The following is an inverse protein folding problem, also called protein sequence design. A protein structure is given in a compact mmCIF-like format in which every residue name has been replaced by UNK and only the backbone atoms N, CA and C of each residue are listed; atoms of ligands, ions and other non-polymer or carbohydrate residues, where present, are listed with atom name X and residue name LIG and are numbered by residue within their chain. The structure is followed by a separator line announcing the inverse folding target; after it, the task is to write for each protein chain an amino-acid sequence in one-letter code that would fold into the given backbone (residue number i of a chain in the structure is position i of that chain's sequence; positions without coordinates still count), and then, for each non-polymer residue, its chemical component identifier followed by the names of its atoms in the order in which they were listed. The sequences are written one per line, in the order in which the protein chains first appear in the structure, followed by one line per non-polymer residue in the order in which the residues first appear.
data_IF_018951211592
#
_entry.id   IF_018951211592
#
_cell.length_a   1.000
_cell.length_b   1.000
_cell.length_c   1.000
_cell.angle_alpha   90.00
_cell.angle_beta   90.00
_cell.angle_gamma   90.00
#
_symmetry.space_group_name_H-M   'P 1'
#
loop_
_entity.id
_entity.type
_entity.pdbx_description
1 polymer ?
#
# COMPACT_ATOMS: atom_id res chain seq x y z
N UNK A 1 28.88 0.23 -15.47
CA UNK A 1 28.69 -0.90 -15.11
C UNK A 1 27.87 -1.41 -16.30
N UNK A 2 27.95 -2.26 -17.01
CA UNK A 2 27.31 -2.82 -18.14
C UNK A 2 25.93 -3.62 -17.87
N UNK A 3 25.09 -3.45 -18.45
CA UNK A 3 23.66 -4.06 -18.41
C UNK A 3 23.67 -5.53 -18.77
N UNK A 4 24.55 -6.39 -18.24
CA UNK A 4 23.88 -7.58 -18.78
C UNK A 4 23.23 -8.13 -18.31
N UNK A 5 22.01 -8.71 -19.07
CA UNK A 5 20.69 -8.56 -18.67
C UNK A 5 20.39 -10.22 -17.57
N UNK A 6 20.44 -9.64 -16.56
CA UNK A 6 20.37 -10.74 -15.12
C UNK A 6 19.29 -11.55 -15.88
N UNK A 7 19.77 -12.64 -16.67
CA UNK A 7 18.86 -13.87 -16.91
C UNK A 7 18.51 -15.30 -15.77
N UNK A 8 19.71 -14.98 -15.34
CA UNK A 8 20.27 -15.95 -14.15
C UNK A 8 19.13 -15.94 -12.76
N UNK A 9 19.43 -16.72 -11.79
CA UNK A 9 18.50 -16.83 -10.41
C UNK A 9 19.82 -15.88 -9.98
N UNK A 10 19.93 -14.71 -9.36
CA UNK A 10 21.22 -14.36 -8.38
C UNK A 10 22.10 -15.11 -7.43
N UNK A 11 21.24 -16.18 -6.69
CA UNK A 11 21.71 -16.93 -5.68
C UNK A 11 20.63 -17.85 -4.81
N UNK A 12 20.87 -18.66 -4.06
CA UNK A 12 20.38 -19.67 -3.44
C UNK A 12 18.84 -19.38 -3.04
N UNK A 13 18.55 -17.69 -3.08
CA UNK A 13 16.92 -17.03 -2.63
C UNK A 13 16.68 -17.22 -1.25
N UNK A 14 17.54 -17.67 -0.56
CA UNK A 14 16.96 -18.36 0.45
C UNK A 14 17.33 -17.09 2.05
N UNK A 15 18.02 -16.17 2.02
CA UNK A 15 17.97 -15.45 2.82
C UNK A 15 17.09 -14.39 2.58
N UNK A 16 15.96 -13.90 1.14
CA UNK A 16 14.45 -13.38 1.05
C UNK A 16 13.68 -13.88 1.92
N UNK A 17 12.41 -13.07 2.67
CA UNK A 17 11.69 -14.17 2.81
C UNK A 17 10.04 -12.95 2.35
N UNK A 18 9.93 -14.24 1.59
CA UNK A 18 8.71 -13.27 0.59
C UNK A 18 7.50 -12.87 1.15
N UNK A 19 6.82 -11.91 1.21
CA UNK A 19 5.29 -11.84 1.84
C UNK A 19 4.11 -12.54 1.20
N UNK A 20 3.58 -12.84 1.61
CA UNK A 20 2.15 -13.93 1.28
C UNK A 20 2.63 -14.49 0.13
N UNK A 21 3.76 -15.03 0.10
CA UNK A 21 4.38 -16.34 -1.12
C UNK A 21 4.41 -17.21 0.10
N UNK A 22 3.91 -18.40 -0.87
CA UNK A 22 4.66 -20.20 -0.18
C UNK A 22 6.41 -20.34 -0.62
N UNK A 23 7.36 -19.47 0.30
CA UNK A 23 8.59 -19.09 -0.02
C UNK A 23 9.42 -20.51 -0.21
N UNK A 24 9.23 -22.16 -0.16
CA UNK A 24 9.73 -23.14 -0.34
C UNK A 24 9.26 -23.03 -1.73
N UNK A 25 8.16 -23.22 -1.90
CA UNK A 25 7.90 -23.49 -3.77
C UNK A 25 8.30 -22.21 -4.42
N UNK A 26 8.32 -21.48 -3.90
CA UNK A 26 8.68 -20.16 -5.17
C UNK A 26 10.14 -20.41 -5.49
N UNK A 27 11.10 -20.69 -4.01
CA UNK A 27 12.51 -20.79 -4.66
C UNK A 27 12.86 -22.13 -4.99
N UNK A 28 12.00 -22.86 -5.42
CA UNK A 28 12.23 -24.31 -5.90
C UNK A 28 12.22 -23.90 -7.88
N UNK A 29 10.96 -23.25 -7.83
CA UNK A 29 10.73 -22.58 -9.04
C UNK A 29 10.44 -20.99 -9.23
N UNK A 30 11.21 -19.89 -9.34
CA UNK A 30 11.26 -18.52 -8.88
C UNK A 30 10.59 -17.76 -10.46
N UNK A 31 9.65 -17.10 -10.30
CA UNK A 31 9.57 -15.94 -11.15
C UNK A 31 9.81 -15.34 -10.82
N UNK A 32 11.08 -14.45 -11.32
CA UNK A 32 11.85 -13.52 -10.94
C UNK A 32 11.56 -12.75 -12.41
N UNK A 33 10.95 -11.50 -12.79
CA UNK A 33 11.14 -10.38 -13.59
C UNK A 33 12.27 -9.18 -13.65
N UNK A 34 12.88 -9.29 -14.66
CA UNK A 34 14.35 -8.69 -14.86
C UNK A 34 13.79 -7.76 -15.86
N UNK A 35 12.50 -7.56 -16.29
CA UNK A 35 12.38 -6.09 -17.40
C UNK A 35 10.93 -6.07 -17.48
N UNK A 36 10.47 -4.63 -17.60
CA UNK A 36 8.81 -4.17 -17.43
C UNK A 36 9.10 -3.25 -18.63
N UNK A 37 8.15 -2.37 -19.42
CA UNK A 37 8.11 -1.52 -19.84
C UNK A 37 6.14 -1.71 -20.19
N UNK A 38 5.59 -0.62 -20.50
CA UNK A 38 4.63 -0.41 -20.62
C UNK A 38 3.35 -1.20 -19.35
N UNK A 39 2.72 -2.16 -20.13
CA UNK A 39 2.33 -2.93 -19.47
C UNK A 39 2.68 -4.52 -19.60
N UNK A 40 4.01 -4.79 -20.23
CA UNK A 40 4.89 -6.03 -20.23
C UNK A 40 5.48 -6.37 -19.26
N UNK A 41 5.81 -7.24 -18.84
CA UNK A 41 6.78 -7.78 -18.06
C UNK A 41 7.30 -9.21 -18.45
N UNK A 42 8.73 -9.00 -18.17
CA UNK A 42 9.35 -9.85 -18.64
C UNK A 42 10.28 -10.60 -17.50
N UNK A 43 10.05 -11.91 -17.95
CA UNK A 43 11.00 -12.69 -16.71
C UNK A 43 12.06 -13.44 -16.70
N UNK A 44 12.83 -14.00 -16.04
CA UNK A 44 14.61 -14.10 -16.01
C UNK A 44 14.64 -15.44 -16.99
N UNK A 45 13.65 -16.05 -17.75
CA UNK A 45 13.11 -17.04 -18.89
C UNK A 45 13.44 -16.27 -19.99
N UNK A 46 12.75 -15.31 -20.17
CA UNK A 46 12.64 -14.65 -21.18
C UNK A 46 11.07 -14.01 -21.61
N UNK A 47 10.03 -14.76 -21.37
CA UNK A 47 9.02 -14.92 -21.06
C UNK A 47 8.52 -13.79 -21.08
N UNK A 48 7.41 -13.08 -22.03
CA UNK A 48 6.84 -11.77 -21.39
C UNK A 48 5.30 -12.32 -20.96
N UNK A 49 4.85 -11.48 -19.92
CA UNK A 49 3.89 -11.82 -19.75
C UNK A 49 3.02 -10.08 -19.46
N UNK A 50 1.70 -9.89 -19.47
CA UNK A 50 0.84 -8.94 -18.98
C UNK A 50 0.88 -8.38 -17.74
N UNK A 51 1.05 -7.38 -17.74
CA UNK A 51 1.24 -6.94 -15.72
C UNK A 51 -0.45 -6.45 -15.60
N UNK A 52 -1.61 -7.60 -15.75
CA UNK A 52 -2.98 -6.94 -15.32
C UNK A 52 -3.46 -6.79 -14.09
N UNK A 53 -2.59 -6.11 -13.61
CA UNK A 53 -2.61 -6.01 -11.74
C UNK A 53 -2.05 -4.41 -11.36
N UNK A 54 -1.36 -4.08 -12.60
CA UNK A 54 -0.60 -2.73 -12.42
C UNK A 54 -0.26 -2.65 -11.33
N UNK A 55 1.42 -3.98 -11.24
CA UNK A 55 2.02 -4.17 -10.01
C UNK A 55 1.34 -3.89 -8.68
N UNK A 56 0.24 -4.37 -8.44
CA UNK A 56 -0.60 -4.78 -7.53
C UNK A 56 -0.98 -2.95 -7.10
N UNK A 57 -1.82 -2.73 -8.00
CA UNK A 57 -2.32 -1.17 -7.97
C UNK A 57 -1.66 0.49 -7.49
N UNK A 58 0.15 -0.24 -7.52
CA UNK A 58 1.07 0.94 -7.41
C UNK A 58 1.58 1.11 -8.92
N UNK A 59 1.24 0.33 -10.07
CA UNK A 59 1.74 1.50 -11.19
C UNK A 59 1.02 1.40 -12.52
N UNK A 60 -0.45 1.80 -12.34
CA UNK A 60 -1.39 2.04 -13.45
C UNK A 60 -1.04 2.91 -14.47
N UNK A 61 0.11 3.90 -14.70
CA UNK A 61 0.77 4.41 -15.72
C UNK A 61 1.57 3.47 -16.85
N UNK A 62 1.97 2.58 -15.95
CA UNK A 62 2.41 1.54 -16.84
C UNK A 62 4.17 1.62 -16.77
N UNK A 63 4.74 0.68 -17.18
CA UNK A 63 6.27 0.82 -16.39
C UNK A 63 7.22 1.44 -17.70
N UNK A 64 8.19 1.98 -16.81
CA UNK A 64 9.53 2.86 -17.64
C UNK A 64 8.83 4.06 -18.56
N UNK A 65 7.86 5.08 -17.85
CA UNK A 65 7.54 6.16 -18.18
C UNK A 65 8.68 7.43 -18.51
N UNK A 66 9.36 7.58 -19.26
CA UNK A 66 10.49 8.97 -19.58
C UNK A 66 10.19 9.65 -18.73
N UNK A 67 9.66 10.22 -18.90
CA UNK A 67 9.09 11.54 -17.84
C UNK A 67 9.04 11.83 -16.41
N UNK A 68 9.03 9.96 -16.04
CA UNK A 68 8.47 9.89 -14.18
C UNK A 68 9.71 9.69 -14.22
N UNK A 69 10.49 9.14 -15.12
CA UNK A 69 12.07 8.60 -14.53
C UNK A 69 13.06 9.69 -14.58
N UNK A 70 12.82 10.34 -15.33
CA UNK A 70 13.76 11.98 -15.46
C UNK A 70 13.18 12.78 -14.09
N UNK A 71 11.95 13.05 -13.67
CA UNK A 71 11.50 13.77 -12.96
C UNK A 71 12.29 13.35 -11.42
N UNK A 72 12.10 11.97 -10.81
CA UNK A 72 12.66 11.15 -10.20
C UNK A 72 14.03 11.48 -10.17
N UNK A 73 14.79 11.66 -11.12
CA UNK A 73 16.45 11.41 -11.64
C UNK A 73 16.32 13.00 -11.07
N UNK A 74 16.13 13.74 -11.86
CA UNK A 74 16.28 15.10 -11.54
C UNK A 74 16.21 15.47 -9.94
N UNK A 75 15.38 15.02 -9.25
CA UNK A 75 14.64 14.94 -7.62
C UNK A 75 16.09 14.72 -6.74
N UNK A 76 16.36 13.82 -6.89
CA UNK A 76 17.59 13.00 -6.48
C UNK A 76 18.67 13.82 -6.59
N UNK A 77 19.10 13.94 -7.46
CA UNK A 77 20.27 14.78 -8.01
C UNK A 77 20.45 16.48 -6.92
N UNK A 78 19.28 16.64 -6.63
CA UNK A 78 18.74 18.30 -6.04
C UNK A 78 18.86 18.12 -4.64
N UNK A 79 17.79 17.53 -4.31
CA UNK A 79 17.66 17.00 -3.20
C UNK A 79 16.89 15.24 -3.01
N UNK A 80 17.96 14.43 -2.05
CA UNK A 80 17.34 13.32 -2.12
C UNK A 80 16.57 12.78 -0.99
N UNK A 81 16.87 13.63 -0.07
CA UNK A 81 16.74 13.61 1.34
C UNK A 81 15.88 14.73 2.37
N UNK A 82 15.18 15.14 2.70
CA UNK A 82 14.45 16.03 4.15
C UNK A 82 13.77 15.38 5.22
N UNK A 83 14.37 15.78 6.60
CA UNK A 83 13.14 15.39 7.47
C UNK A 83 12.07 16.15 7.30
N UNK A 84 10.72 15.62 7.87
CA UNK A 84 9.82 15.98 8.04
C UNK A 84 9.35 16.77 9.37
N UNK A 85 10.49 16.94 9.93
CA UNK A 85 10.06 17.40 11.76
C UNK A 85 10.45 18.83 11.56
N UNK A 86 10.08 19.81 11.60
CA UNK A 86 10.46 21.37 11.74
C UNK A 86 10.98 21.86 10.41
N UNK A 87 11.26 21.03 9.61
CA UNK A 87 11.88 21.03 8.20
C UNK A 87 11.04 20.83 6.81
N UNK A 88 11.02 20.90 6.15
CA UNK A 88 9.88 20.91 5.02
C UNK A 88 10.63 20.88 3.60
N UNK A 89 9.68 20.25 2.45
CA UNK A 89 9.91 20.16 1.52
C UNK A 89 9.25 20.63 0.42
N UNK A 90 9.32 21.50 0.09
CA UNK A 90 8.79 22.46 -1.39
C UNK A 90 7.79 22.01 -1.95
N UNK A 91 8.08 20.45 -2.43
CA UNK A 91 7.53 19.72 -3.66
C UNK A 91 6.30 18.98 -2.92
N UNK A 92 6.42 18.54 -1.45
CA UNK A 92 5.65 17.93 -0.71
C UNK A 92 4.75 18.81 -0.54
N UNK A 93 4.20 20.33 -0.39
CA UNK A 93 3.51 21.40 -0.10
C UNK A 93 2.56 21.51 -1.54
N UNK A 94 3.11 21.45 -2.83
CA UNK A 94 2.68 21.55 -4.22
C UNK A 94 2.07 20.66 -4.54
N UNK A 95 2.76 18.90 -4.09
CA UNK A 95 1.78 18.03 -3.79
C UNK A 95 0.65 17.54 -3.48
N UNK A 96 0.57 18.13 -2.16
CA UNK A 96 -1.07 18.56 -1.57
C UNK A 96 -1.96 19.20 -1.87
N UNK A 97 -1.18 20.36 -2.35
CA UNK A 97 -2.06 21.60 -3.07
C UNK A 97 -2.93 20.77 -4.44
N UNK A 98 -2.29 20.44 -5.10
CA UNK A 98 -2.59 19.34 -6.24
C UNK A 98 -3.79 18.73 -5.58
N UNK A 99 -3.34 17.63 -4.84
CA UNK A 99 -4.05 16.37 -4.28
C UNK A 99 -5.28 17.19 -3.33
N UNK A 100 -5.86 18.07 -3.24
CA UNK A 100 -6.43 18.87 -2.44
C UNK A 100 -7.65 19.43 -3.34
N UNK A 101 -7.66 19.80 -4.81
CA UNK A 101 -8.30 20.26 -6.00
C UNK A 101 -9.01 19.01 -6.21
N UNK A 102 -8.48 17.20 -6.23
CA UNK A 102 -9.53 16.53 -6.61
C UNK A 102 -10.31 15.91 -5.32
N UNK A 103 -9.82 16.11 -3.88
CA UNK A 103 -10.78 15.73 -3.22
C UNK A 103 -12.61 16.41 -2.89
N UNK A 104 -13.11 15.33 -2.12
CA UNK A 104 -14.55 15.95 -1.83
C UNK A 104 -14.79 16.98 -0.91
N UNK A 105 -15.43 17.83 -1.59
CA UNK A 105 -15.97 18.85 -0.67
C UNK A 105 -14.88 20.03 -0.09
N UNK A 106 -14.59 20.11 1.49
CA UNK A 106 -13.72 20.50 2.30
C UNK A 106 -12.28 19.80 2.80
N UNK A 107 -12.54 18.36 2.40
CA UNK A 107 -10.95 17.82 2.58
C UNK A 107 -9.82 17.91 2.27
N UNK A 108 -9.31 18.94 2.49
CA UNK A 108 -8.47 19.92 1.89
C UNK A 108 -6.96 19.77 2.74
N UNK A 109 -6.96 18.65 3.61
CA UNK A 109 -5.64 18.48 4.49
C UNK A 109 -4.63 17.54 4.36
N UNK A 110 -3.86 17.29 3.45
CA UNK A 110 -2.99 15.68 3.20
C UNK A 110 -2.19 15.54 4.38
N UNK A 111 -1.92 13.93 4.78
CA UNK A 111 -0.86 13.66 5.70
C UNK A 111 -0.49 12.64 4.77
N UNK A 112 0.80 12.88 4.36
CA UNK A 112 1.94 11.60 3.93
C UNK A 112 2.17 10.54 5.07
N UNK A 113 1.78 9.51 4.24
CA UNK A 113 2.47 8.30 4.99
C UNK A 113 3.27 7.17 4.29
N UNK A 114 3.93 6.65 4.75
CA UNK A 114 4.90 5.65 3.37
C UNK A 114 4.36 4.20 2.90
N UNK A 115 2.98 4.04 3.19
CA UNK A 115 2.05 2.81 2.27
C UNK A 115 0.96 3.12 3.11
N UNK A 116 -0.29 2.21 2.58
CA UNK A 116 -2.14 2.05 2.74
C UNK A 116 -1.75 1.96 4.16
N UNK A 117 -1.03 1.06 4.65
CA UNK A 117 -1.25 -0.21 6.28
C UNK A 117 -0.71 1.32 6.97
N UNK A 118 -0.05 2.27 6.83
CA UNK A 118 0.36 3.14 7.86
C UNK A 118 -0.81 4.53 8.06
N UNK A 119 -0.80 4.90 6.73
CA UNK A 119 -2.04 5.35 6.37
C UNK A 119 -3.53 5.01 6.86
N UNK A 120 -3.88 3.63 7.70
CA UNK A 120 -5.46 3.33 8.03
C UNK A 120 -4.88 3.69 9.45
N UNK A 121 -3.47 3.14 10.37
CA UNK A 121 -2.97 3.57 11.39
C UNK A 121 -3.53 4.88 11.67
N UNK A 122 -2.78 5.92 11.10
CA UNK A 122 -2.99 7.40 11.13
C UNK A 122 -4.09 7.85 11.31
N UNK A 123 -4.93 7.14 10.48
CA UNK A 123 -6.31 7.82 10.74
C UNK A 123 -7.13 6.80 11.48
N UNK A 124 -7.07 6.27 12.06
CA UNK A 124 -7.38 5.95 13.54
C UNK A 124 -7.01 6.50 14.49
N UNK A 125 -5.71 6.77 14.49
CA UNK A 125 -5.33 7.55 15.48
C UNK A 125 -5.79 8.81 15.38
N UNK A 126 -5.83 9.81 14.37
CA UNK A 126 -6.15 10.74 14.15
C UNK A 126 -7.72 10.95 14.52
N UNK A 127 -8.79 9.77 14.24
CA UNK A 127 -10.13 9.88 14.61
C UNK A 127 -10.48 9.43 15.83
N UNK A 128 -9.45 8.82 17.16
CA UNK A 128 -9.69 8.86 18.21
C UNK A 128 -9.39 10.57 18.60
N UNK A 129 -7.60 11.04 18.37
CA UNK A 129 -7.54 12.03 19.14
C UNK A 129 -8.66 13.28 18.72
N UNK A 130 -9.53 13.60 17.34
CA UNK A 130 -10.37 13.68 16.83
C UNK A 130 -11.92 13.86 17.67
N UNK A 131 -11.94 13.14 18.01
CA UNK A 131 -13.20 12.54 19.36
C UNK A 131 -12.91 13.01 20.59
N UNK A 132 -11.59 12.97 21.09
CA UNK A 132 -11.23 13.31 22.43
C UNK A 132 -10.83 14.51 22.74
N UNK A 133 -10.65 15.29 21.71
CA UNK A 133 -10.58 16.77 21.52
C UNK A 133 -11.39 17.71 21.90
N UNK A 134 -12.65 16.81 21.16
CA UNK A 134 -14.32 17.31 21.12
C UNK A 134 -14.85 17.49 22.41
N UNK A 135 -14.37 16.42 23.78
CA UNK A 135 -14.92 15.94 24.98
C UNK A 135 -15.79 14.49 24.53
N UNK A 136 -15.41 13.81 23.16
CA UNK A 136 -16.24 12.68 22.92
C UNK A 136 -15.39 11.22 23.31
N UNK A 137 -14.73 11.28 24.11
CA UNK A 137 -13.53 10.68 24.28
C UNK A 137 -14.27 9.05 24.33
N UNK A 138 -15.43 8.94 24.50
CA UNK A 138 -16.49 7.16 24.52
C UNK A 138 -16.54 6.66 22.72
N UNK A 139 -15.81 8.10 22.14
CA UNK A 139 -16.41 7.30 20.64
C UNK A 139 -14.80 6.77 19.94
N UNK A 140 -14.61 5.63 20.51
CA UNK A 140 -13.44 5.09 19.96
C UNK A 140 -13.84 3.89 19.50
N UNK A 141 -14.83 3.36 18.86
CA UNK A 141 -15.34 1.92 18.42
C UNK A 141 -15.41 2.52 16.68
N UNK A 142 -14.69 1.42 16.32
CA UNK A 142 -14.39 1.29 14.54
C UNK A 142 -16.00 0.36 13.97
N UNK A 143 -15.84 0.71 12.69
CA UNK A 143 -16.98 -0.63 11.89
C UNK A 143 -16.18 -0.55 10.79
N UNK A 144 -15.84 -1.39 10.56
CA UNK A 144 -14.94 -2.29 9.33
C UNK A 144 -16.06 -3.16 8.60
N UNK A 145 -15.81 -3.70 7.79
CA UNK A 145 -16.73 -4.92 6.93
C UNK A 145 -15.78 -6.38 6.55
N UNK A 146 -16.42 -6.91 6.67
CA UNK A 146 -16.37 -8.05 6.08
C UNK A 146 -15.61 -8.50 4.83
N UNK A 147 -14.40 -9.19 4.54
CA UNK A 147 -13.69 -9.62 3.48
C UNK A 147 -13.01 -8.66 2.79
N UNK A 148 -13.55 -6.93 3.89
CA UNK A 148 -12.29 -5.72 3.32
C UNK A 148 -10.92 -5.79 3.38
N UNK A 149 -10.07 -5.13 2.83
CA UNK A 149 -8.39 -5.40 3.06
C UNK A 149 -8.21 -3.61 3.83
N UNK A 150 -7.50 -3.45 4.35
CA UNK A 150 -7.70 -2.02 4.91
C UNK A 150 -5.60 -1.95 5.37
N UNK A 151 -4.84 -3.58 4.73
CA UNK A 151 -3.68 -3.67 5.66
C UNK A 151 -3.30 -4.49 6.14
N UNK A 152 -2.01 -4.39 6.81
CA UNK A 152 -1.28 -5.47 7.15
C UNK A 152 -1.05 -5.10 8.95
N UNK A 153 -1.31 -3.77 9.55
CA UNK A 153 -0.27 -3.60 10.56
C UNK A 153 -1.83 -3.89 11.73
N UNK A 154 -1.77 -3.93 12.63
CA UNK A 154 -2.49 -4.20 13.90
C UNK A 154 -4.39 -3.76 13.73
N UNK A 155 -3.81 -2.49 13.37
CA UNK A 155 -5.34 -1.46 13.82
C UNK A 155 -5.71 -1.45 12.40
N UNK A 156 -4.53 -1.74 11.54
CA UNK A 156 -5.63 -1.88 9.68
C UNK A 156 -6.11 -3.29 9.62
N UNK A 157 -5.10 -4.66 10.38
CA UNK A 157 -6.31 -5.96 10.49
C UNK A 157 -6.74 -5.84 11.15
N UNK A 158 -7.00 -5.51 12.63
CA UNK A 158 -8.50 -5.04 13.28
C UNK A 158 -9.20 -4.40 12.35
N UNK A 159 -9.42 -3.42 11.45
CA UNK A 159 -10.76 -3.06 10.73
C UNK A 159 -11.32 -3.79 9.11
N UNK A 160 -9.69 -4.78 9.30
CA UNK A 160 -10.21 -5.24 8.05
C UNK A 160 -11.41 -6.58 8.06
N UNK A 161 -11.71 -7.19 7.44
CA UNK A 161 -12.56 -8.50 7.10
C UNK A 161 -11.91 -9.52 6.83
N UNK A 162 -10.67 -9.64 6.43
CA UNK A 162 -10.10 -11.03 5.29
C UNK A 162 -10.16 -12.49 6.69
N UNK A 163 -11.10 -13.10 6.57
CA UNK A 163 -11.03 -14.44 7.78
C UNK A 163 -9.91 -14.89 8.34
N UNK A 164 -9.05 -14.90 7.46
CA UNK A 164 -8.00 -15.52 7.57
C UNK A 164 -6.29 -14.84 8.57
N UNK A 165 -7.27 -13.94 8.14
CA UNK A 165 -5.87 -12.51 8.61
C UNK A 165 -6.47 -12.37 10.22
N UNK A 166 -7.59 -12.04 10.56
CA UNK A 166 -8.18 -12.36 11.86
C UNK A 166 -8.70 -13.04 12.57
N UNK A 167 -8.47 -14.37 11.79
CA UNK A 167 -8.19 -15.45 12.99
C UNK A 167 -6.58 -15.85 13.42
N UNK A 168 -5.71 -15.37 12.33
CA UNK A 168 -4.44 -15.67 12.92
C UNK A 168 -3.70 -14.69 13.91
N UNK A 169 -4.41 -13.42 13.68
CA UNK A 169 -3.97 -12.44 15.10
C UNK A 169 -5.03 -12.20 15.62
N UNK A 170 -6.08 -12.66 16.23
CA UNK A 170 -7.36 -12.74 17.34
C UNK A 170 -7.15 -12.30 18.30
N UNK A 171 -6.02 -12.43 18.59
CA UNK A 171 -5.85 -12.58 20.52
C UNK A 171 -4.86 -10.98 20.59
N UNK A 172 -4.43 -10.42 19.59
CA UNK A 172 -3.77 -8.86 19.59
C UNK A 172 -4.69 -7.80 19.05
N UNK A 173 -6.33 -8.05 18.50
CA UNK A 173 -6.81 -7.60 17.69
C UNK A 173 -7.00 -6.22 18.47
N UNK A 174 -7.35 -4.90 17.48
CA UNK A 174 -8.02 -3.78 18.20
C UNK A 174 -8.91 -4.01 18.69
N UNK A 175 -9.42 -3.76 20.58
CA UNK A 175 -10.84 -3.61 21.09
C UNK A 175 -11.97 -3.23 20.67
N UNK A 176 -13.07 -3.06 20.49
CA UNK A 176 -13.96 -2.25 20.30
C UNK A 176 -13.79 -1.75 18.59
N UNK A 177 -13.46 -3.01 17.44
CA UNK A 177 -13.70 -3.22 16.32
C UNK A 177 -14.79 -3.93 16.22
N UNK A 178 -16.03 -3.99 14.77
CA UNK A 178 -17.59 -4.61 14.91
C UNK A 178 -17.01 -4.57 13.40
N UNK A 179 -17.69 -5.42 12.67
CA UNK A 179 -17.67 -6.09 11.23
C UNK A 179 -19.20 -5.82 10.98
N UNK A 180 -19.82 -5.30 10.10
CA UNK A 180 -20.89 -5.54 8.94
C UNK A 180 -20.52 -6.12 7.87
N UNK A 181 -21.50 -6.87 8.16
CA UNK A 181 -21.84 -7.99 6.63
C UNK A 181 -21.47 -7.23 5.16
N UNK A 182 -20.42 -8.48 4.49
CA UNK A 182 -20.43 -8.07 3.15
C UNK A 182 -21.92 -8.00 2.18
N UNK A 183 -21.36 -7.17 1.23
CA UNK A 183 -22.51 -7.11 0.49
C UNK A 183 -22.76 -7.96 -1.04
N UNK A 184 -22.03 -9.01 -0.56
CA UNK A 184 -21.20 -10.23 -2.02
C UNK A 184 -22.90 -10.72 -2.52
N UNK A 185 -23.16 -11.67 -1.36
CA UNK A 185 -24.16 -12.05 -1.37
C UNK A 185 -26.15 -10.94 -1.61
N UNK A 186 -26.98 -11.82 -1.96
CA UNK A 186 -28.28 -10.95 -2.33
C UNK A 186 -28.88 -10.30 -1.26
N UNK A 187 -29.13 -11.35 -0.29
CA UNK A 187 -29.16 -11.31 1.12
C UNK A 187 -28.92 -9.95 2.00
N UNK A 188 -27.49 -9.70 1.45
CA UNK A 188 -27.04 -8.68 2.11
C UNK A 188 -26.79 -7.39 1.55
N UNK A 189 -27.63 -7.05 0.51
CA UNK A 189 -27.65 -6.27 -0.18
C UNK A 189 -28.36 -5.04 0.75
N UNK A 190 -27.74 -3.58 0.74
CA UNK A 190 -28.96 -2.64 0.82
C UNK A 190 -30.06 -2.51 -0.03
N UNK A 191 -31.55 -2.60 0.54
CA UNK A 191 -33.00 -2.13 -0.83
C UNK A 191 -32.83 -0.75 -0.36
#
# INVERSE_FOLDING_TARGET
MSSEKRTSVPNSLNEHWMPFTSNKDFKENPKLIVEAKGVYLKNHHGKTQIDASSGLFCNPLGHGRKEIIEAITNQLNTLDYCQPFQQGFGGSFELATRISKHTPGNLNKIFYTICGSTAVETAIKISIAYHKARGEGQRFRFVGRERAYHGMNIGATSVGGMINNVKAYASVLMPGVVHMRHTHLDEHKFI
#
